data_IF_581365147771
#
_entry.id   IF_581365147771
#
_cell.length_a   1.000
_cell.length_b   1.000
_cell.length_c   1.000
_cell.angle_alpha   90.00
_cell.angle_beta   90.00
_cell.angle_gamma   90.00
#
_symmetry.space_group_name_H-M   'P 1'
#
loop_
_entity.id
_entity.type
_entity.pdbx_description
1 polymer ?
#
# COMPACT_ATOMS: atom_id res chain seq x y z
N UNK A 1 -6.75 -20.43 -5.55
CA UNK A 1 -6.70 -20.99 -7.24
C UNK A 1 -7.12 -18.70 -7.46
N UNK A 2 -8.03 -18.34 -7.22
CA UNK A 2 -8.28 -17.16 -7.66
C UNK A 2 -7.25 -16.14 -7.64
N UNK A 3 -6.42 -16.04 -6.05
CA UNK A 3 -5.52 -15.32 -6.15
C UNK A 3 -3.90 -15.49 -6.79
N UNK A 4 -4.14 -16.49 -6.93
CA UNK A 4 -3.02 -16.97 -7.66
C UNK A 4 -3.08 -16.35 -9.49
N UNK A 5 -4.03 -16.70 -9.79
CA UNK A 5 -4.60 -16.32 -11.10
C UNK A 5 -4.19 -14.82 -11.66
N UNK A 6 -4.77 -13.74 -10.33
CA UNK A 6 -4.81 -12.52 -10.14
C UNK A 6 -3.32 -12.24 -10.22
N UNK A 7 -2.55 -12.56 -9.21
CA UNK A 7 -0.78 -12.33 -9.39
C UNK A 7 -0.65 -12.53 -10.67
N UNK A 8 -0.29 -13.51 -11.41
CA UNK A 8 0.08 -14.19 -12.12
C UNK A 8 -0.39 -13.37 -13.35
N UNK A 9 -1.76 -13.44 -13.32
CA UNK A 9 -1.89 -12.09 -14.90
C UNK A 9 -1.76 -10.64 -13.97
N UNK A 10 -1.50 -9.88 -13.66
CA UNK A 10 -0.84 -8.72 -12.95
C UNK A 10 0.76 -8.87 -12.99
N UNK A 11 1.36 -9.91 -12.82
CA UNK A 11 2.95 -9.96 -13.43
C UNK A 11 2.79 -9.82 -14.59
N UNK A 12 2.02 -10.66 -15.55
CA UNK A 12 2.39 -11.21 -16.80
C UNK A 12 1.86 -9.65 -17.59
N UNK A 13 0.90 -8.30 -17.15
CA UNK A 13 1.05 -6.59 -17.53
C UNK A 13 2.34 -6.26 -17.04
N UNK A 14 2.80 -6.63 -16.51
CA UNK A 14 4.15 -6.00 -16.14
C UNK A 14 4.11 -5.12 -14.68
N UNK A 15 2.96 -5.76 -13.27
CA UNK A 15 2.84 -5.10 -12.28
C UNK A 15 4.66 -6.13 -11.58
N UNK A 16 4.79 -4.82 -10.76
CA UNK A 16 6.24 -5.51 -9.94
C UNK A 16 5.61 -5.80 -8.54
N UNK A 17 5.66 -6.90 -8.09
CA UNK A 17 4.94 -7.39 -6.65
C UNK A 17 6.44 -7.79 -5.60
N UNK A 18 6.61 -7.37 -4.39
CA UNK A 18 7.17 -7.14 -3.42
C UNK A 18 6.32 -8.64 -2.53
N UNK A 19 6.50 -9.42 -1.95
CA UNK A 19 6.25 -10.34 -1.01
C UNK A 19 7.08 -10.06 0.06
N UNK A 20 6.41 -10.71 1.33
CA UNK A 20 6.99 -11.15 2.70
C UNK A 20 6.42 -13.05 2.86
N UNK A 21 7.70 -13.67 2.84
CA UNK A 21 7.08 -15.16 3.34
C UNK A 21 7.91 -15.37 4.73
N UNK A 22 7.10 -15.72 5.24
CA UNK A 22 7.49 -17.11 6.62
C UNK A 22 6.66 -18.01 6.93
N UNK A 23 7.79 -18.88 6.76
CA UNK A 23 7.76 -20.55 6.32
C UNK A 23 7.26 -20.84 4.92
N UNK A 24 6.20 -21.11 4.76
CA UNK A 24 5.52 -21.26 3.41
C UNK A 24 4.27 -20.62 3.20
N UNK A 25 3.85 -19.22 3.97
CA UNK A 25 3.03 -18.59 4.08
C UNK A 25 3.56 -16.99 3.63
N UNK A 26 2.59 -16.12 2.22
CA UNK A 26 2.71 -14.91 2.13
C UNK A 26 2.35 -14.05 3.67
N UNK A 27 2.71 -13.67 4.36
CA UNK A 27 2.33 -12.38 5.33
C UNK A 27 2.17 -11.13 5.01
N UNK A 28 2.93 -10.69 3.93
CA UNK A 28 2.88 -9.25 3.46
C UNK A 28 3.55 -9.42 2.35
N UNK A 29 2.25 -8.22 1.11
CA UNK A 29 2.30 -8.35 0.00
C UNK A 29 2.42 -6.45 -0.22
N UNK A 30 3.32 -5.97 -0.94
CA UNK A 30 3.14 -4.80 -2.30
C UNK A 30 3.19 -4.92 -3.27
N UNK A 31 2.09 -4.66 -3.73
CA UNK A 31 2.42 -4.58 -5.40
C UNK A 31 2.18 -2.91 -6.26
N UNK A 32 2.54 -2.86 -7.35
CA UNK A 32 2.80 -1.53 -8.38
C UNK A 32 2.57 -1.52 -9.58
N UNK A 33 2.16 -1.07 -10.41
CA UNK A 33 2.06 -1.30 -11.85
C UNK A 33 2.33 0.50 -12.18
N UNK A 34 2.64 0.18 -13.35
CA UNK A 34 2.88 1.83 -14.17
C UNK A 34 3.31 3.15 -13.27
N UNK A 35 4.63 2.68 -11.78
CA UNK A 35 4.32 3.72 -11.08
C UNK A 35 3.24 4.38 -10.37
N UNK A 36 2.35 3.38 -9.70
CA UNK A 36 1.21 3.41 -9.30
C UNK A 36 1.20 2.12 -8.10
N UNK A 37 0.87 2.47 -6.80
CA UNK A 37 1.05 1.59 -5.59
C UNK A 37 -0.36 1.22 -5.71
N UNK A 38 -0.54 -0.59 -6.03
CA UNK A 38 -2.30 -1.13 -6.20
C UNK A 38 -2.78 -1.35 -4.79
N UNK A 39 -1.74 -2.42 -3.97
CA UNK A 39 -1.87 -2.69 -2.68
C UNK A 39 -1.04 -2.98 -1.98
N UNK A 40 -1.20 -3.17 -0.51
CA UNK A 40 -0.37 -3.11 0.18
C UNK A 40 -1.20 -3.79 1.89
N UNK A 41 -0.42 -5.16 1.78
CA UNK A 41 -1.33 -5.60 3.33
C UNK A 41 0.02 -6.21 4.03
N UNK A 42 -0.39 -6.47 5.40
CA UNK A 42 0.47 -7.43 6.22
C UNK A 42 -0.53 -8.09 6.84
N UNK A 43 -0.68 -9.15 6.72
CA UNK A 43 -1.41 -10.38 7.91
C UNK A 43 -1.36 -9.93 9.59
N UNK A 44 -2.37 -9.55 9.70
CA UNK A 44 -2.51 -9.20 11.48
C UNK A 44 -1.76 -9.92 12.43
N UNK A 45 -0.84 -10.99 12.48
CA UNK A 45 -0.15 -11.69 13.54
C UNK A 45 1.11 -11.22 13.15
N UNK A 46 1.69 -10.24 11.77
CA UNK A 46 2.56 -9.47 11.37
C UNK A 46 2.84 -7.98 11.44
N UNK A 47 1.33 -7.70 11.96
CA UNK A 47 1.53 -6.50 11.83
C UNK A 47 2.43 -5.34 12.99
N UNK A 48 2.39 -4.39 12.96
CA UNK A 48 2.93 -3.39 14.28
C UNK A 48 4.79 -3.98 14.04
N UNK A 49 5.65 -4.85 12.95
CA UNK A 49 6.57 -5.45 12.96
C UNK A 49 7.24 -4.54 12.33
N UNK A 50 6.85 -3.07 11.81
CA UNK A 50 7.45 -2.53 10.65
C UNK A 50 7.77 -3.06 8.93
N UNK A 51 6.77 -4.56 8.96
CA UNK A 51 6.71 -5.28 7.74
C UNK A 51 6.31 -4.49 6.49
N UNK A 52 5.59 -3.79 7.11
CA UNK A 52 4.67 -2.68 5.85
C UNK A 52 5.95 -1.74 4.81
N UNK A 53 6.57 -0.93 5.84
CA UNK A 53 7.43 -0.01 5.88
C UNK A 53 8.76 -0.64 4.46
N UNK A 54 9.18 -1.85 5.23
CA UNK A 54 9.99 -2.55 4.73
C UNK A 54 9.78 -2.86 3.00
N UNK A 55 8.26 -3.43 2.87
CA UNK A 55 7.80 -4.09 1.50
C UNK A 55 7.14 -2.75 1.20
N UNK A 56 7.16 -1.65 1.08
CA UNK A 56 6.70 -0.36 0.31
C UNK A 56 8.65 0.20 0.21
N UNK A 57 9.42 0.21 0.91
CA UNK A 57 11.25 0.46 0.73
C UNK A 57 11.69 -0.68 -0.41
N UNK A 58 11.42 -1.93 -0.50
CA UNK A 58 11.56 -2.67 -1.38
C UNK A 58 10.66 -2.67 -2.97
N UNK A 59 9.47 -2.44 -2.45
CA UNK A 59 8.91 -2.04 -4.01
C UNK A 59 9.32 -0.82 -4.45
N UNK A 60 10.08 0.52 -3.98
CA UNK A 60 10.35 1.09 -4.70
C UNK A 60 11.68 1.06 -5.02
N UNK A 61 12.54 0.37 -4.53
CA UNK A 61 13.78 -0.14 -5.36
C UNK A 61 13.64 -0.80 -6.76
N UNK A 62 12.41 -1.70 -6.74
CA UNK A 62 12.07 -2.31 -7.69
C UNK A 62 11.34 -1.49 -9.08
N UNK A 63 10.80 -0.48 -8.94
CA UNK A 63 9.70 0.19 -9.29
C UNK A 63 10.80 1.04 -10.40
N UNK A 64 11.00 1.39 -11.32
CA UNK A 64 11.83 2.48 -12.09
C UNK A 64 10.90 4.16 -12.03
N UNK A 65 11.88 4.66 -11.55
CA UNK A 65 11.57 6.26 -11.40
C UNK A 65 10.26 6.49 -10.21
N UNK A 66 9.30 7.55 -10.63
CA UNK A 66 8.54 7.62 -9.41
C UNK A 66 7.55 6.56 -8.97
N UNK A 67 7.48 6.37 -7.81
CA UNK A 67 6.01 5.41 -7.24
C UNK A 67 5.10 6.52 -6.65
N UNK A 68 3.89 6.38 -7.34
CA UNK A 68 2.71 7.69 -6.63
C UNK A 68 1.59 6.47 -5.36
N UNK A 69 1.14 6.80 -5.02
CA UNK A 69 0.17 6.51 -3.88
C UNK A 69 -1.27 6.89 -3.67
N UNK A 70 -2.28 6.49 -3.45
CA UNK A 70 -3.68 6.86 -3.04
C UNK A 70 -3.72 6.32 -2.09
N UNK A 71 -4.38 6.81 -0.82
CA UNK A 71 -5.28 6.43 -0.01
C UNK A 71 -6.60 6.74 0.45
N UNK A 72 -7.57 5.98 0.63
CA UNK A 72 -8.74 6.29 0.76
C UNK A 72 -9.31 6.02 1.88
N UNK A 73 -9.38 6.43 3.13
CA UNK A 73 -10.16 6.69 4.52
C UNK A 73 -11.70 5.60 4.64
N UNK A 74 -11.97 4.96 3.19
CA UNK A 74 -13.34 4.72 3.48
C UNK A 74 -13.00 2.94 4.43
N UNK A 75 -13.36 2.81 5.28
CA UNK A 75 -13.39 1.81 5.71
C UNK A 75 -13.57 0.82 5.58
N UNK A 76 -12.12 -0.49 5.92
CA UNK A 76 -11.98 -1.37 4.60
C UNK A 76 -11.72 -2.85 5.84
N UNK A 77 -11.84 -2.54 7.24
CA UNK A 77 -12.03 -3.76 8.10
C UNK A 77 -13.32 -3.61 8.65
N UNK A 78 -13.84 -4.63 8.21
CA UNK A 78 -15.58 -5.17 8.72
C UNK A 78 -15.38 -5.32 10.35
N UNK A 79 -14.48 -6.24 10.59
CA UNK A 79 -13.74 -6.85 12.39
C UNK A 79 -13.66 -6.41 13.26
N UNK A 80 -12.71 -5.42 12.56
CA UNK A 80 -11.63 -4.55 13.94
C UNK A 80 -11.76 -2.91 13.36
N UNK A 81 -12.66 -2.22 12.36
CA UNK A 81 -12.58 -0.76 12.71
C UNK A 81 -11.93 -0.04 13.27
N UNK A 82 -11.00 0.73 12.59
CA UNK A 82 -10.05 1.58 13.19
C UNK A 82 -10.42 2.93 12.95
N UNK A 83 -10.42 3.82 13.82
CA UNK A 83 -11.04 5.30 14.17
C UNK A 83 -10.21 5.65 12.72
N UNK A 84 -11.32 6.53 11.91
CA UNK A 84 -10.50 7.10 10.39
C UNK A 84 -10.00 7.90 10.97
N UNK A 85 -9.67 9.02 11.73
CA UNK A 85 -8.22 10.03 12.19
C UNK A 85 -7.00 8.93 12.17
N UNK A 86 -6.99 7.50 13.35
CA UNK A 86 -6.37 7.07 13.63
C UNK A 86 -5.60 6.35 11.94
N UNK A 87 -6.51 6.14 11.37
CA UNK A 87 -6.09 5.06 9.48
C UNK A 87 -5.27 6.18 9.44
N UNK A 88 -6.48 7.45 8.91
CA UNK A 88 -5.02 8.63 8.11
C UNK A 88 -3.57 9.03 8.99
N UNK A 89 -3.41 9.17 10.35
CA UNK A 89 -2.51 9.30 10.77
C UNK A 89 -1.33 8.10 10.69
N UNK A 90 -2.27 6.58 10.86
CA UNK A 90 -0.82 5.56 10.71
C UNK A 90 -0.57 5.64 8.86
N UNK A 91 -1.25 5.86 8.36
CA UNK A 91 -1.19 5.44 6.46
C UNK A 91 0.28 6.77 6.42
N UNK A 92 -0.38 7.90 6.61
CA UNK A 92 0.97 8.90 6.50
C UNK A 92 2.07 8.69 7.37
N UNK A 93 2.17 8.02 8.20
CA UNK A 93 3.88 7.88 9.25
C UNK A 93 3.87 6.79 8.34
N UNK A 94 3.34 5.74 7.90
CA UNK A 94 4.03 4.57 6.79
C UNK A 94 4.38 5.01 5.44
N UNK A 95 3.64 6.26 4.90
CA UNK A 95 4.29 6.46 3.80
C UNK A 95 5.72 7.41 3.90
N UNK A 96 5.11 8.59 4.70
CA UNK A 96 6.26 9.15 5.59
C UNK A 96 7.47 8.64 5.76
N UNK A 97 7.80 7.73 6.68
CA UNK A 97 8.74 6.99 6.80
C UNK A 97 9.39 5.76 5.48
N UNK A 98 8.53 5.11 5.02
CA UNK A 98 9.00 5.02 3.36
C UNK A 98 9.49 5.92 2.38
N UNK A 99 9.75 7.35 2.61
CA UNK A 99 10.52 8.26 1.91
C UNK A 99 8.86 8.91 0.56
N UNK A 100 7.84 8.72 1.05
CA UNK A 100 7.11 9.22 0.13
C UNK A 100 7.09 10.98 0.41
N UNK A 101 6.58 11.39 -0.25
CA UNK A 101 6.08 13.15 0.23
C UNK A 101 4.74 13.21 0.38
N UNK A 102 3.70 13.49 1.44
CA UNK A 102 2.36 13.05 1.56
C UNK A 102 1.90 14.17 1.52
N UNK A 103 0.63 14.43 0.79
CA UNK A 103 -0.48 15.80 0.80
C UNK A 103 -2.21 15.37 1.06
N UNK A 104 -2.27 16.34 1.20
CA UNK A 104 -3.82 15.28 1.00
C UNK A 104 -4.25 15.29 -0.03
N UNK A 105 -4.93 14.01 -0.92
CA UNK A 105 -5.26 14.12 -2.06
C UNK A 105 -6.32 15.86 -2.37
N UNK A 106 -6.03 15.80 -3.78
CA UNK A 106 -6.61 16.89 -4.49
C UNK A 106 -8.07 16.60 -5.33
N UNK A 107 -9.03 17.17 -5.80
CA UNK A 107 -9.63 17.07 -7.15
C UNK A 107 -11.19 16.12 -6.23
N UNK A 108 -11.22 14.89 -7.14
CA UNK A 108 -12.55 14.43 -7.07
C UNK A 108 -12.50 13.51 -5.73
N UNK A 109 -11.15 12.62 -5.94
CA UNK A 109 -11.15 11.75 -4.78
C UNK A 109 -10.94 12.66 -3.17
N UNK A 110 -10.62 14.00 -3.14
CA UNK A 110 -10.08 15.00 -1.93
C UNK A 110 -11.55 15.39 -1.48
N UNK A 111 -12.68 15.69 -2.45
CA UNK A 111 -13.83 16.30 -2.47
C UNK A 111 -14.45 15.38 -1.66
N UNK A 112 -14.71 13.99 -2.54
CA UNK A 112 -15.29 12.68 -1.59
C UNK A 112 -15.24 12.12 -0.98
N UNK A 113 -13.70 12.14 -0.41
CA UNK A 113 -12.85 11.71 1.10
C UNK A 113 -11.99 12.52 0.84
N UNK A 114 -12.54 13.69 2.40
CA UNK A 114 -11.16 14.72 2.79
C UNK A 114 -10.43 14.21 3.60
N UNK A 115 -10.51 12.78 3.85
CA UNK A 115 -9.23 12.14 4.92
C UNK A 115 -8.53 11.75 3.53
N UNK A 116 -8.41 11.31 2.31
CA UNK A 116 -7.80 10.92 1.59
C UNK A 116 -6.05 11.91 1.42
N UNK A 117 -5.08 10.92 0.90
CA UNK A 117 -3.92 11.43 0.64
C UNK A 117 -3.10 10.71 -0.53
N UNK A 118 -2.31 11.50 -1.16
CA UNK A 118 -1.96 11.18 -2.37
C UNK A 118 -0.34 11.94 -2.05
N UNK A 119 0.50 10.85 -2.51
CA UNK A 119 1.69 10.52 -1.65
C UNK A 119 2.97 10.21 -2.94
N UNK A 120 3.44 10.68 -3.17
CA UNK A 120 4.46 10.28 -4.17
C UNK A 120 6.30 10.30 -3.57
N UNK A 121 6.79 9.55 -4.14
CA UNK A 121 8.54 8.76 -4.18
C UNK A 121 8.97 9.14 -5.36
N UNK A 122 10.43 9.67 -5.50
CA UNK A 122 11.09 9.58 -6.35
C UNK A 122 12.13 8.98 -6.23
#
# INVERSE_FOLDING_TARGET
MAVHALLAAALGDGAVVVAAISADEIVGLAAAHRGRLLALGVAPSHRRKRLGGRLLEALAAEVPGELSAVVTLAERDPLEPLDRKLRAELARKLLERAGFEVKRAEGDIGRLDPGAIEAIRR
#
